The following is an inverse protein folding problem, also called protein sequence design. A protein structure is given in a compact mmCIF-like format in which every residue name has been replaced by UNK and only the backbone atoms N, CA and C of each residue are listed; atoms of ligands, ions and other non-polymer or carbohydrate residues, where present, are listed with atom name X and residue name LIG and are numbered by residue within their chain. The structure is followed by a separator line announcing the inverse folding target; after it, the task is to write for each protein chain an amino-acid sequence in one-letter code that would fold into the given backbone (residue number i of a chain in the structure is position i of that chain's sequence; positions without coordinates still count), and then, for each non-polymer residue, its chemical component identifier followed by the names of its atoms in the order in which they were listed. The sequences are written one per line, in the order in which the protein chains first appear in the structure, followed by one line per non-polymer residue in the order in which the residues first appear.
data_IF_510790596430
#
_entry.id   IF_510790596430
#
_cell.length_a   1.000
_cell.length_b   1.000
_cell.length_c   1.000
_cell.angle_alpha   90.00
_cell.angle_beta   90.00
_cell.angle_gamma   90.00
#
_symmetry.space_group_name_H-M   'P 1'
#
loop_
_entity.id
_entity.type
_entity.pdbx_description
1 polymer ?
#
# COMPACT_ATOMS: atom_id res chain seq x y z
N UNK A 1 -7.80 19.47 -1.03
CA UNK A 1 -6.20 19.37 -1.17
C UNK A 1 -6.21 21.07 -1.24
N UNK A 2 -5.35 21.20 -0.76
CA UNK A 2 -4.78 23.26 -0.36
C UNK A 2 -3.75 23.48 -1.06
N UNK A 3 -3.54 24.72 -1.81
CA UNK A 3 -2.81 24.77 -2.29
C UNK A 3 -1.36 25.72 -1.19
N UNK A 4 -0.18 25.01 -1.45
CA UNK A 4 0.77 25.65 -0.38
C UNK A 4 0.75 26.73 -0.03
N UNK A 5 0.55 27.66 -0.65
CA UNK A 5 0.53 29.45 -0.20
C UNK A 5 -0.42 29.80 0.15
N UNK A 6 -1.55 28.87 0.37
CA UNK A 6 -2.93 29.72 0.82
C UNK A 6 -3.90 29.47 1.45
N UNK A 7 -3.86 28.39 2.06
CA UNK A 7 -4.15 27.67 2.82
C UNK A 7 -5.94 27.30 2.64
N UNK A 8 -6.58 27.84 2.13
CA UNK A 8 -7.67 27.74 1.00
C UNK A 8 -8.03 26.74 0.64
N UNK A 9 -9.05 25.90 0.61
CA UNK A 9 -9.54 24.14 0.01
C UNK A 9 -9.04 24.73 -1.34
N UNK A 10 -8.21 23.85 -2.19
CA UNK A 10 -8.83 24.01 -3.82
C UNK A 10 -9.56 22.98 -4.01
N UNK A 11 -10.07 21.88 -3.14
CA UNK A 11 -10.88 20.51 -3.76
C UNK A 11 -11.09 19.66 -2.87
N UNK A 12 -11.99 19.18 -2.50
CA UNK A 12 -12.46 18.16 -1.57
C UNK A 12 -13.30 17.04 -2.59
N UNK A 13 -12.89 15.61 -2.33
CA UNK A 13 -13.45 14.58 -2.81
C UNK A 13 -13.38 13.27 -1.77
N UNK A 14 -13.78 12.07 -2.38
CA UNK A 14 -14.09 11.04 -1.73
C UNK A 14 -14.59 10.52 -1.10
N UNK A 15 -15.72 9.88 -0.49
CA UNK A 15 -16.75 9.21 0.70
C UNK A 15 -16.10 7.85 1.54
N UNK A 16 -15.17 7.18 0.97
CA UNK A 16 -14.75 6.18 1.67
C UNK A 16 -14.57 5.93 2.67
N UNK A 17 -15.17 6.65 4.29
CA UNK A 17 -14.79 6.18 5.64
C UNK A 17 -13.74 6.88 6.05
N UNK A 18 -13.09 6.66 6.93
CA UNK A 18 -11.92 6.79 7.61
C UNK A 18 -10.93 6.12 7.07
N UNK A 19 -9.38 6.50 7.52
CA UNK A 19 -9.08 6.09 7.06
C UNK A 19 -7.61 6.40 7.69
N UNK A 20 -6.44 6.13 7.87
CA UNK A 20 -4.62 6.50 8.68
C UNK A 20 -3.86 5.94 7.25
N UNK A 21 -4.11 5.43 6.19
CA UNK A 21 -3.16 5.32 5.31
C UNK A 21 -3.26 6.94 4.49
N UNK A 22 -1.97 7.51 4.24
CA UNK A 22 -1.48 8.56 3.69
C UNK A 22 -1.60 8.74 2.07
N UNK A 23 -1.85 9.61 1.71
CA UNK A 23 -2.30 9.92 0.18
C UNK A 23 -0.92 9.84 -0.11
N UNK A 24 -0.77 9.12 -1.99
CA UNK A 24 0.28 9.04 -2.57
C UNK A 24 -0.20 9.38 -3.74
N UNK A 25 1.37 10.06 -4.55
CA UNK A 25 0.62 10.26 -5.94
C UNK A 25 1.72 9.42 -6.85
N UNK A 26 1.12 8.65 -7.71
CA UNK A 26 1.59 7.46 -8.66
C UNK A 26 1.15 7.94 -9.75
N UNK A 27 1.73 7.09 -10.81
CA UNK A 27 1.39 7.55 -12.43
C UNK A 27 1.08 6.13 -12.56
N UNK A 28 -0.11 5.96 -12.93
CA UNK A 28 -0.81 4.87 -13.21
C UNK A 28 -1.37 4.49 -14.72
N UNK A 29 -0.62 3.53 -15.56
CA UNK A 29 -1.57 3.42 -17.48
C UNK A 29 -1.00 4.98 -17.56
N UNK A 30 -0.38 5.65 -17.66
CA UNK A 30 0.32 6.84 -17.96
C UNK A 30 -0.26 8.01 -17.67
N UNK A 31 -1.15 8.15 -16.14
CA UNK A 31 -1.01 9.12 -16.11
C UNK A 31 -1.60 8.96 -14.50
N UNK A 32 -0.93 10.60 -14.33
CA UNK A 32 -0.20 10.57 -12.61
C UNK A 32 -1.70 11.35 -11.99
N UNK A 33 -2.12 10.63 -10.79
CA UNK A 33 -3.35 10.21 -9.94
C UNK A 33 -2.93 10.73 -8.44
N UNK A 34 -3.66 10.80 -7.45
CA UNK A 34 -3.98 10.26 -6.17
C UNK A 34 -4.38 9.48 -5.99
N UNK A 35 -3.78 8.43 -5.18
CA UNK A 35 -4.49 7.27 -4.25
C UNK A 35 -4.28 7.19 -3.34
N UNK A 36 -5.52 7.15 -2.88
CA UNK A 36 -6.38 7.05 -1.29
C UNK A 36 -6.89 5.39 -1.18
N UNK A 37 -6.12 5.41 -0.18
CA UNK A 37 -6.92 4.00 0.34
C UNK A 37 -7.53 4.15 1.99
N UNK A 38 -8.52 4.53 1.56
CA UNK A 38 -9.76 4.08 2.41
C UNK A 38 -10.32 2.94 2.64
N UNK A 39 -11.75 2.80 3.03
CA UNK A 39 -12.33 2.05 2.69
C UNK A 39 -12.42 0.72 1.57
N UNK A 40 -12.58 1.86 0.60
CA UNK A 40 -11.82 1.25 -1.49
C UNK A 40 -10.62 1.77 -1.46
N UNK A 41 -9.64 1.38 -2.32
CA UNK A 41 -8.48 1.96 -2.91
C UNK A 41 -9.38 2.58 -3.92
N UNK A 42 -8.60 3.98 -3.98
CA UNK A 42 -9.40 5.30 -5.31
C UNK A 42 -8.67 6.19 -5.97
N UNK A 43 -8.40 6.13 -7.09
CA UNK A 43 -7.85 7.16 -7.81
C UNK A 43 -8.11 8.11 -8.38
N UNK A 44 -7.49 9.33 -8.07
CA UNK A 44 -8.74 10.54 -8.21
C UNK A 44 -7.71 11.41 -9.02
N UNK A 45 -8.19 12.27 -9.78
CA UNK A 45 -7.42 13.24 -10.92
C UNK A 45 -6.81 14.17 -9.71
N UNK A 46 -5.29 14.65 -10.56
CA UNK A 46 -4.46 15.28 -9.52
C UNK A 46 -5.19 16.85 -9.41
N UNK A 47 -6.15 17.52 -10.20
CA UNK A 47 -6.52 19.24 -10.37
C UNK A 47 -7.97 19.15 -10.08
N UNK A 48 -8.61 18.25 -10.15
CA UNK A 48 -10.01 18.32 -9.57
C UNK A 48 -10.50 17.15 -8.67
N UNK A 49 -9.64 16.36 -8.50
CA UNK A 49 -10.06 14.93 -7.44
C UNK A 49 -11.03 14.47 -7.94
N UNK A 50 -11.61 14.41 -9.06
CA UNK A 50 -12.29 13.30 -9.86
C UNK A 50 -12.40 11.61 -9.28
N UNK A 51 -13.26 11.24 -9.20
CA UNK A 51 -12.47 9.86 -9.01
C UNK A 51 -12.62 9.17 -10.68
N UNK A 52 -11.27 8.35 -10.57
CA UNK A 52 -11.46 7.92 -12.10
C UNK A 52 -11.13 6.35 -11.90
N UNK A 53 -11.38 5.88 -10.92
CA UNK A 53 -11.40 4.78 -10.53
C UNK A 53 -11.44 4.05 -9.41
N UNK A 54 -12.17 2.81 -8.70
CA UNK A 54 -12.21 2.29 -7.70
C UNK A 54 -12.01 1.39 -7.49
N UNK A 55 -11.52 0.22 -6.35
CA UNK A 55 -11.21 -0.67 -6.07
C UNK A 55 -11.56 -1.11 -4.64
N UNK A 56 -12.83 -1.95 -4.36
CA UNK A 56 -13.56 -2.44 -2.87
C UNK A 56 -12.17 -3.54 -2.40
N UNK A 57 -12.39 -2.80 -1.22
CA UNK A 57 -11.00 -3.65 -0.87
C UNK A 57 -12.18 -4.44 0.64
N UNK A 58 -11.92 -5.91 0.58
CA UNK A 58 -12.48 -5.86 2.17
C UNK A 58 -11.81 -5.58 3.67
N UNK A 59 -12.92 -5.74 4.23
CA UNK A 59 -12.53 -5.32 5.67
C UNK A 59 -13.43 -4.14 6.34
N UNK A 60 -13.65 -4.22 7.63
CA UNK A 60 -14.62 -3.20 8.43
C UNK A 60 -13.46 -2.27 9.46
N UNK A 61 -12.54 -2.26 9.15
CA UNK A 61 -11.29 -1.85 9.97
C UNK A 61 -11.05 -0.50 9.33
N UNK A 62 -10.85 0.83 9.47
CA UNK A 62 -9.70 1.59 8.73
C UNK A 62 -8.79 1.04 8.43
N UNK A 63 -8.60 1.44 6.96
CA UNK A 63 -6.74 1.41 6.56
C UNK A 63 -5.89 1.74 6.69
N UNK A 64 -4.54 1.01 7.30
CA UNK A 64 -3.84 2.14 7.73
C UNK A 64 -2.13 1.91 6.91
N UNK A 65 -1.89 0.66 6.29
CA UNK A 65 -0.90 0.39 5.74
C UNK A 65 -1.19 1.35 4.33
N UNK A 66 0.01 2.41 3.74
CA UNK A 66 0.06 2.70 2.47
C UNK A 66 -0.06 2.05 1.27
N UNK A 67 -0.77 2.40 -0.01
CA UNK A 67 -0.15 0.66 -1.41
C UNK A 67 0.62 1.42 -1.53
N UNK A 68 1.58 0.42 -2.36
CA UNK A 68 2.56 -0.18 -2.59
C UNK A 68 2.55 0.37 -4.53
N UNK A 69 3.18 1.11 -5.00
CA UNK A 69 3.07 0.83 -6.62
C UNK A 69 3.82 -0.26 -6.98
N UNK A 70 3.65 -1.11 -7.38
CA UNK A 70 4.13 -1.93 -7.86
C UNK A 70 4.46 -2.19 -9.65
N UNK A 71 4.47 -1.08 -9.96
CA UNK A 71 4.77 -1.00 -11.20
C UNK A 71 3.86 -0.39 -12.09
N UNK A 72 4.06 -0.03 -13.60
CA UNK A 72 2.98 1.10 -14.17
C UNK A 72 1.67 1.06 -14.15
N UNK A 73 1.24 -0.75 -14.03
CA UNK A 73 -0.48 -0.72 -13.54
C UNK A 73 -0.67 -1.62 -12.47
N UNK A 74 0.02 -1.62 -11.49
CA UNK A 74 0.03 -2.59 -10.44
C UNK A 74 0.19 -1.89 -9.21
N UNK A 75 -0.44 -1.82 -8.35
CA UNK A 75 -0.70 -1.72 -6.93
C UNK A 75 -0.79 -2.66 -5.63
N UNK A 76 -0.25 -2.99 -4.71
CA UNK A 76 -0.23 -3.82 -3.65
C UNK A 76 -0.70 -3.09 -2.53
N UNK A 77 -1.50 -3.52 -2.05
CA UNK A 77 -2.56 -3.19 -0.91
C UNK A 77 -2.14 -4.38 0.43
N UNK A 78 -2.39 -3.85 1.88
CA UNK A 78 -1.84 -4.30 2.73
C UNK A 78 -2.64 -4.35 4.03
N UNK A 79 -3.31 -5.19 4.87
CA UNK A 79 -4.48 -4.54 5.87
C UNK A 79 -4.08 -5.68 6.93
N UNK A 80 -4.05 -5.19 7.83
CA UNK A 80 -3.87 -5.92 9.65
C UNK A 80 -5.45 -6.94 9.47
N UNK A 81 -5.53 -7.40 10.93
CA UNK A 81 -7.07 -7.49 11.21
C UNK A 81 -7.67 -9.22 10.43
N UNK A 82 -6.73 -9.98 9.97
CA UNK A 82 -6.94 -10.98 9.51
C UNK A 82 -7.41 -10.87 7.78
N UNK A 83 -7.59 -9.41 7.19
CA UNK A 83 -7.52 -8.94 6.00
C UNK A 83 -6.33 -9.71 4.70
N UNK A 84 -5.17 -9.30 5.12
CA UNK A 84 -3.69 -9.65 4.19
C UNK A 84 -3.78 -8.45 3.19
N UNK A 85 -3.27 -9.30 2.32
CA UNK A 85 -2.61 -8.42 1.06
C UNK A 85 -3.30 -8.95 -0.51
N UNK A 86 -2.81 -7.89 -1.36
CA UNK A 86 -2.88 -8.35 -2.69
C UNK A 86 -2.50 -7.41 -3.77
N UNK A 87 -2.59 -7.98 -5.08
CA UNK A 87 -2.18 -6.91 -5.86
C UNK A 87 -3.30 -6.58 -6.89
N UNK A 88 -3.53 -5.46 -7.85
CA UNK A 88 -4.91 -4.59 -7.75
C UNK A 88 -3.90 -4.04 -9.24
N UNK A 89 -4.51 -4.53 -10.37
CA UNK A 89 -4.13 -4.06 -11.48
C UNK A 89 -5.10 -3.07 -12.19
N UNK A 90 -4.38 -1.80 -12.55
CA UNK A 90 -5.21 -0.89 -12.96
C UNK A 90 -4.76 -0.21 -14.28
N UNK A 91 -6.07 -0.20 -15.18
CA UNK A 91 -5.52 0.00 -16.74
C UNK A 91 -7.02 0.39 -17.32
N UNK A 92 -6.40 1.29 -18.66
CA UNK A 92 -7.51 2.05 -19.49
C UNK A 92 -7.43 1.13 -20.94
N UNK A 93 -8.92 1.29 -20.84
CA UNK A 93 -9.30 0.47 -22.68
C UNK A 93 -8.87 1.28 -23.46
N UNK A 94 -8.89 1.51 -24.87
CA UNK A 94 -8.80 2.54 -25.94
C UNK A 94 -10.16 4.16 -25.75
N UNK A 95 -10.53 3.70 -24.88
CA UNK A 95 -12.17 4.50 -24.92
C UNK A 95 -11.71 5.78 -24.20
N UNK A 96 -10.27 5.20 -23.26
CA UNK A 96 -9.99 5.80 -21.58
C UNK A 96 -10.54 5.70 -20.63
N UNK A 97 -11.52 4.74 -20.71
CA UNK A 97 -12.56 4.27 -19.12
C UNK A 97 -12.13 3.33 -18.28
N UNK A 98 -11.19 3.55 -16.90
CA UNK A 98 -10.62 3.03 -16.58
C UNK A 98 -11.31 1.55 -15.91
N UNK A 99 -10.47 0.63 -15.42
CA UNK A 99 -10.64 -0.74 -14.99
C UNK A 99 -10.01 -0.90 -13.83
N UNK A 100 -10.20 -1.51 -12.25
CA UNK A 100 -9.40 -1.72 -11.48
C UNK A 100 -9.88 -3.51 -11.18
N UNK A 101 -8.87 -3.93 -11.04
CA UNK A 101 -9.03 -5.61 -11.21
C UNK A 101 -7.87 -6.56 -10.11
N UNK A 102 -8.98 -7.18 -9.56
CA UNK A 102 -7.69 -8.24 -8.59
C UNK A 102 -6.55 -8.94 -9.83
N UNK A 103 -5.07 -9.18 -8.75
CA UNK A 103 -4.33 -10.05 -9.75
C UNK A 103 -3.86 -11.24 -8.46
N UNK A 104 -3.64 -10.80 -7.94
CA UNK A 104 -4.27 -12.06 -6.54
C UNK A 104 -4.64 -10.97 -5.33
N UNK A 105 -4.72 -12.10 -4.42
CA UNK A 105 -5.15 -11.74 -3.13
C UNK A 105 -4.90 -12.90 -1.89
N UNK A 106 -4.40 -12.95 -0.61
CA UNK A 106 -3.90 -13.57 0.01
C UNK A 106 -4.25 -12.89 1.66
N UNK A 107 -3.77 -14.17 2.72
CA UNK A 107 -4.29 -14.03 3.81
C UNK A 107 -2.58 -13.58 4.45
N UNK A 108 -1.20 -13.07 4.26
CA UNK A 108 -0.59 -12.95 4.30
C UNK A 108 0.16 -11.42 4.26
N UNK A 109 1.26 -10.80 5.01
CA UNK A 109 1.22 -9.51 4.96
C UNK A 109 0.20 -8.73 5.75
N UNK A 110 -0.54 -9.08 6.99
CA UNK A 110 -1.08 -8.47 7.67
C UNK A 110 -0.88 -7.09 8.62
N UNK A 111 -0.43 -6.31 7.26
CA UNK A 111 0.23 -4.88 8.01
C UNK A 111 -0.95 -4.13 8.65
N UNK A 112 -0.58 -3.73 9.59
CA UNK A 112 -1.26 -3.20 11.04
C UNK A 112 -1.16 -1.81 10.80
N UNK A 113 -0.03 -1.04 11.80
CA UNK A 113 0.88 -0.17 12.14
C UNK A 113 1.83 0.00 11.20
N UNK A 114 1.90 -0.36 10.23
CA UNK A 114 3.41 -0.11 9.46
C UNK A 114 3.51 -0.33 7.71
N UNK A 115 3.73 0.03 6.97
CA UNK A 115 3.68 -0.54 5.39
C UNK A 115 4.73 -1.46 5.11
N UNK A 116 4.14 -2.35 4.20
CA UNK A 116 4.99 -3.40 3.41
C UNK A 116 5.99 -2.22 2.95
N UNK A 117 7.62 -2.96 2.49
CA UNK A 117 8.59 -2.54 1.43
C UNK A 117 8.87 -3.40 0.67
N UNK A 118 9.03 -2.63 -0.67
CA UNK A 118 9.16 -3.12 -1.77
C UNK A 118 10.68 -3.09 -1.92
N UNK A 119 11.40 -4.75 -2.41
CA UNK A 119 12.85 -4.41 -2.45
C UNK A 119 13.27 -5.30 -3.73
N UNK A 120 13.44 -5.58 -4.34
CA UNK A 120 14.10 -6.45 -4.71
C UNK A 120 13.20 -7.74 -5.80
N UNK A 121 11.68 -7.13 -6.01
CA UNK A 121 10.97 -7.80 -6.52
C UNK A 121 10.01 -9.10 -5.57
N UNK A 122 10.61 -8.60 -4.34
CA UNK A 122 10.24 -9.11 -3.20
C UNK A 122 9.02 -7.68 -2.47
N UNK A 123 8.60 -8.29 -1.40
CA UNK A 123 7.75 -7.79 -0.06
C UNK A 123 8.05 -7.53 1.37
N UNK A 124 8.45 -6.86 2.05
CA UNK A 124 8.90 -7.56 3.47
C UNK A 124 8.19 -6.25 3.88
N UNK A 125 7.83 -6.94 5.01
CA UNK A 125 6.60 -6.43 6.19
C UNK A 125 6.45 -6.94 7.56
N UNK A 126 5.74 -6.55 8.50
CA UNK A 126 5.02 -7.07 9.64
C UNK A 126 3.86 -7.93 9.33
N UNK A 127 3.97 -9.23 9.32
CA UNK A 127 2.71 -9.82 9.47
C UNK A 127 2.12 -10.34 10.75
N UNK A 128 1.45 -9.50 11.44
CA UNK A 128 0.74 -9.67 12.41
C UNK A 128 1.84 -9.93 13.81
N UNK A 129 3.10 -8.99 13.24
CA UNK A 129 4.39 -8.49 14.27
C UNK A 129 5.35 -9.92 14.05
N UNK A 130 5.50 -10.50 13.14
CA UNK A 130 6.47 -11.11 12.39
C UNK A 130 6.70 -10.63 11.08
N UNK A 131 8.29 -10.70 10.93
CA UNK A 131 8.81 -9.97 9.57
C UNK A 131 8.65 -11.01 8.93
N UNK A 132 8.16 -10.58 7.39
CA UNK A 132 7.83 -11.71 6.70
C UNK A 132 8.68 -10.88 5.36
N UNK A 133 8.86 -11.95 3.91
CA UNK A 133 9.16 -11.41 2.92
C UNK A 133 7.97 -12.50 1.95
N UNK A 134 7.13 -11.52 0.75
CA UNK A 134 6.56 -12.45 -0.25
C UNK A 134 7.05 -11.83 -1.63
N UNK A 135 6.92 -13.21 -2.34
CA UNK A 135 7.14 -12.45 -3.76
C UNK A 135 6.34 -11.81 -3.97
N UNK A 136 6.31 -10.49 -4.87
CA UNK A 136 5.67 -9.15 -4.76
C UNK A 136 4.88 -9.88 -6.43
N UNK A 137 5.11 -10.63 -6.74
CA UNK A 137 4.50 -10.86 -8.72
C UNK A 137 3.24 -11.87 -8.46
N UNK A 138 3.69 -12.64 -7.29
CA UNK A 138 2.86 -13.96 -7.07
C UNK A 138 1.89 -13.77 -6.10
N UNK A 139 2.06 -12.90 -4.87
CA UNK A 139 2.29 -12.74 -3.08
C UNK A 139 2.50 -14.36 -2.67
N UNK A 140 2.96 -14.99 -3.02
CA UNK A 140 3.52 -16.24 -2.43
C UNK A 140 4.60 -16.10 -0.82
N UNK A 141 4.05 -16.54 -0.04
CA UNK A 141 5.35 -16.41 1.29
C UNK A 141 6.70 -17.32 0.80
N UNK A 142 7.84 -16.35 0.89
CA UNK A 142 9.25 -16.96 0.71
C UNK A 142 9.80 -17.20 2.47
N UNK A 143 9.85 -16.64 3.45
CA UNK A 143 10.03 -16.53 5.01
C UNK A 143 9.15 -16.21 5.77
N UNK A 144 8.54 -16.15 6.65
CA UNK A 144 8.33 -15.44 8.08
C UNK A 144 8.65 -16.04 9.48
N UNK A 145 9.41 -14.81 9.85
CA UNK A 145 10.63 -14.78 11.30
C UNK A 145 11.02 -13.95 11.54
N UNK A 146 11.13 -14.04 12.95
CA UNK A 146 11.69 -13.07 13.83
C UNK A 146 10.40 -12.46 14.37
N UNK A 147 10.23 -11.87 15.68
CA UNK A 147 9.10 -11.49 16.34
C UNK A 147 9.64 -9.79 16.84
N UNK A 148 8.83 -8.62 16.21
CA UNK A 148 9.43 -7.49 16.41
C UNK A 148 7.94 -6.84 16.73
N UNK A 149 6.88 -7.31 17.11
CA UNK A 149 5.01 -6.80 17.20
C UNK A 149 5.18 -5.69 16.26
N UNK A 150 4.16 -4.84 16.73
CA UNK A 150 3.40 -3.94 15.14
C UNK A 150 4.71 -2.68 15.19
N UNK A 151 6.35 -2.67 15.36
CA UNK A 151 7.19 -1.91 14.64
C UNK A 151 6.82 -1.12 13.37
N UNK A 152 7.91 -0.57 13.25
CA UNK A 152 8.09 0.71 12.05
C UNK A 152 9.21 -0.16 11.22
N UNK A 153 8.94 -0.33 10.04
CA UNK A 153 9.71 -0.44 8.92
C UNK A 153 10.55 0.17 7.76
N UNK A 154 11.75 0.37 6.98
CA UNK A 154 11.78 1.64 6.66
C UNK A 154 13.33 0.88 5.42
N UNK A 155 12.74 0.99 4.52
CA UNK A 155 14.37 0.91 3.56
C UNK A 155 15.52 2.00 3.83
N UNK A 156 16.54 1.58 3.76
CA UNK A 156 17.28 2.45 3.95
C UNK A 156 18.64 2.12 3.70
N UNK A 157 19.21 2.58 1.86
CA UNK A 157 19.81 2.15 0.94
C UNK A 157 19.83 0.73 0.83
N UNK A 158 20.08 -0.75 0.57
CA UNK A 158 20.12 -1.59 0.74
C UNK A 158 19.95 -2.45 1.90
N UNK A 159 19.02 -1.95 3.08
CA UNK A 159 18.60 -2.86 4.03
C UNK A 159 17.88 -2.16 5.08
N UNK A 160 16.87 -3.04 5.29
CA UNK A 160 15.79 -2.67 6.16
C UNK A 160 16.25 -2.01 7.96
N UNK A 161 15.64 -0.61 7.74
CA UNK A 161 15.61 -0.44 9.51
C UNK A 161 14.25 -0.81 9.96
N UNK A 162 14.19 -1.84 10.95
CA UNK A 162 12.95 -2.06 11.64
C UNK A 162 13.26 -1.19 13.39
N UNK A 163 11.81 -0.51 13.22
CA UNK A 163 11.82 -0.35 15.09
C UNK A 163 10.96 -1.03 15.41
N UNK A 164 11.19 -2.08 16.40
CA UNK A 164 10.13 -2.83 17.16
C UNK A 164 9.19 -2.31 18.12
N UNK A 165 7.95 -3.18 18.62
CA UNK A 165 6.53 -2.26 19.26
C UNK A 165 7.53 -2.51 20.67
N UNK A 166 8.95 -2.68 21.57
CA UNK A 166 9.46 -3.04 22.46
C UNK A 166 10.40 -2.10 22.42
N UNK A 167 10.60 -0.91 21.61
CA UNK A 167 11.69 -0.22 20.89
C UNK A 167 13.06 -0.45 20.78
N UNK A 168 13.43 -1.41 20.67
CA UNK A 168 14.66 -2.14 19.76
C UNK A 168 14.68 -1.70 18.66
N UNK A 169 15.95 -1.06 18.00
CA UNK A 169 16.10 -1.27 16.52
C UNK A 169 17.24 -2.26 15.77
N UNK A 170 16.35 -2.39 14.46
CA UNK A 170 17.41 -4.03 14.04
C UNK A 170 17.64 -3.07 12.39
N UNK A 171 18.75 -3.79 12.06
CA UNK A 171 18.69 -3.45 10.72
C UNK A 171 19.29 -5.32 9.71
N UNK A 172 18.24 -5.26 9.01
CA UNK A 172 18.15 -6.54 8.35
C UNK A 172 18.18 -6.82 7.13
N UNK A 173 19.09 -7.62 6.49
CA UNK A 173 19.69 -7.53 5.14
C UNK A 173 18.06 -8.15 4.29
N UNK A 174 17.53 -7.24 3.53
CA UNK A 174 16.40 -8.09 2.65
C UNK A 174 17.25 -8.99 1.54
N UNK A 175 16.98 -10.47 2.41
CA UNK A 175 17.42 -11.51 1.31
C UNK A 175 15.86 -12.40 1.09
N UNK A 176 15.46 -12.96 0.46
CA UNK A 176 14.46 -13.30 -0.26
C UNK A 176 14.19 -14.87 0.22
N UNK A 177 16.02 -15.16 0.09
CA UNK A 177 16.30 -16.86 0.52
C UNK A 177 16.22 -16.89 2.32
#
# INVERSE_FOLDING_TARGET
AYPLAGGEPAWSAGNEGDSYSSPLVATLDGVPQILLFSGSLVGHDLQTGAELWKFRWPGGHPHIAMPVVAGPTDVILSSGYGTGSGRVRIRRDDSGKWSASEVWKGNRLKAKFTNPVPYGGNLYGLDDGILACLDAETGGLRWKEGRYGHGQTLLVGSRLLLLAEDGSVVLVDPNPE
#
